data_IF_327252755203
#
_entry.id   IF_327252755203
#
_cell.length_a   1.000
_cell.length_b   1.000
_cell.length_c   1.000
_cell.angle_alpha   90.00
_cell.angle_beta   90.00
_cell.angle_gamma   90.00
#
_symmetry.space_group_name_H-M   'P 1'
#
loop_
_entity.id
_entity.type
_entity.pdbx_description
1 polymer ?
#
# COMPACT_ATOMS: atom_id res chain seq x y z
N UNK A 1 -20.20 -5.43 8.00
CA UNK A 1 -18.98 -6.40 8.41
C UNK A 1 -17.39 -5.26 7.82
N UNK A 2 -16.73 -4.74 8.61
CA UNK A 2 -15.68 -3.71 8.30
C UNK A 2 -14.38 -5.12 7.03
N UNK A 3 -13.62 -4.73 6.44
CA UNK A 3 -12.57 -5.42 5.91
C UNK A 3 -11.56 -4.15 5.86
N UNK A 4 -10.57 -4.51 6.64
CA UNK A 4 -9.25 -3.55 6.96
C UNK A 4 -8.12 -4.53 6.66
N UNK A 5 -7.23 -4.41 5.93
CA UNK A 5 -6.30 -5.53 5.41
C UNK A 5 -4.89 -4.61 4.83
N UNK A 6 -3.85 -4.60 5.15
CA UNK A 6 -2.30 -3.91 5.11
C UNK A 6 -1.38 -4.65 3.99
N UNK A 7 -1.86 -5.43 2.75
CA UNK A 7 -1.43 -6.08 2.16
C UNK A 7 0.13 -5.54 1.11
N UNK A 8 0.92 -6.33 1.54
CA UNK A 8 2.36 -6.36 0.66
C UNK A 8 2.36 -7.18 -0.30
N UNK A 9 3.56 -6.64 -1.08
CA UNK A 9 3.59 -7.48 -2.98
C UNK A 9 5.08 -8.15 -2.42
N UNK A 10 5.77 -8.40 -1.13
CA UNK A 10 6.89 -9.38 -1.27
C UNK A 10 6.62 -10.12 -0.16
N UNK A 11 5.62 -10.86 0.53
CA UNK A 11 4.86 -11.81 1.22
C UNK A 11 3.18 -11.98 1.60
N UNK A 12 2.34 -12.75 1.11
CA UNK A 12 1.22 -12.77 1.74
C UNK A 12 1.05 -12.57 3.04
N UNK A 13 -0.03 -11.69 3.74
CA UNK A 13 -0.49 -12.00 4.95
C UNK A 13 -1.60 -13.34 5.52
N UNK A 14 -0.70 -12.86 6.94
CA UNK A 14 -2.00 -14.08 8.01
C UNK A 14 -3.14 -14.24 7.34
N UNK A 15 -3.73 -13.50 6.87
CA UNK A 15 -5.27 -13.76 5.66
C UNK A 15 -5.12 -14.37 4.57
N UNK A 16 -4.03 -14.42 3.68
CA UNK A 16 -3.73 -15.21 2.42
C UNK A 16 -3.50 -14.04 1.40
N UNK A 17 -3.70 -12.96 1.63
CA UNK A 17 -3.52 -12.25 0.58
C UNK A 17 -2.35 -11.22 -0.17
N UNK A 18 -2.32 -11.66 -1.08
CA UNK A 18 -0.56 -10.13 -1.70
C UNK A 18 -0.72 -9.48 -2.61
N UNK A 19 0.02 -8.59 -3.08
CA UNK A 19 -0.34 -7.71 -3.82
C UNK A 19 1.03 -8.37 -5.18
N UNK A 20 0.20 -8.13 -6.33
CA UNK A 20 1.17 -9.08 -7.51
C UNK A 20 1.10 -8.27 -8.44
N UNK A 21 2.57 -7.47 -8.79
CA UNK A 21 2.63 -7.31 -10.48
C UNK A 21 2.91 -8.11 -11.94
N UNK A 22 1.61 -7.83 -12.27
CA UNK A 22 1.67 -8.93 -13.73
C UNK A 22 1.84 -7.86 -15.21
N UNK A 23 3.22 -7.56 -15.49
CA UNK A 23 3.43 -7.06 -16.44
C UNK A 23 2.81 -7.30 -17.74
N UNK A 24 2.81 -8.16 -17.94
CA UNK A 24 1.98 -8.87 -19.19
C UNK A 24 0.61 -8.28 -19.94
N UNK A 25 -0.55 -8.33 -18.41
CA UNK A 25 -1.66 -7.75 -18.19
C UNK A 25 -1.58 -6.23 -18.20
N UNK A 26 0.09 -5.93 -17.64
CA UNK A 26 0.08 -4.20 -17.11
C UNK A 26 -1.16 -4.03 -15.92
N UNK A 27 -0.79 -4.80 -14.86
CA UNK A 27 -1.90 -4.56 -14.05
C UNK A 27 -0.98 -4.78 -12.54
N UNK A 28 -1.54 -4.47 -11.47
CA UNK A 28 -1.79 -4.52 -10.25
C UNK A 28 -2.01 -5.19 -8.94
N UNK A 29 -2.17 -6.76 -9.27
CA UNK A 29 -3.12 -7.41 -9.14
C UNK A 29 -3.71 -7.39 -7.13
N UNK A 30 -4.45 -7.86 -6.59
CA UNK A 30 -4.93 -8.25 -5.14
C UNK A 30 -4.73 -10.11 -5.33
N UNK A 31 -3.68 -10.62 -4.94
CA UNK A 31 -4.38 -12.49 -5.01
C UNK A 31 -4.71 -12.95 -3.34
N UNK A 32 -5.41 -13.89 -3.79
CA UNK A 32 -5.60 -14.71 -2.05
C UNK A 32 -5.24 -16.21 -2.60
N UNK A 33 -4.93 -16.44 -1.33
CA UNK A 33 -4.89 -17.91 -1.49
C UNK A 33 -5.16 -18.74 0.06
N UNK A 34 -6.54 -19.78 0.14
CA UNK A 34 -6.53 -20.21 1.33
C UNK A 34 -5.88 -20.69 2.57
N UNK A 35 -4.71 -21.68 1.55
CA UNK A 35 -3.48 -22.39 2.26
C UNK A 35 -2.77 -21.79 2.78
N UNK A 36 -2.59 -20.32 2.35
CA UNK A 36 -1.82 -19.37 3.03
C UNK A 36 -2.51 -18.56 4.51
N UNK A 37 -3.70 -18.98 4.75
CA UNK A 37 -4.13 -18.31 5.68
C UNK A 37 -3.86 -19.41 7.16
N UNK A 38 -3.09 -18.01 7.86
CA UNK A 38 -2.83 -18.70 9.26
C UNK A 38 -4.07 -19.25 10.15
N UNK A 39 -4.03 -20.44 11.05
CA UNK A 39 -4.42 -21.07 11.80
C UNK A 39 -5.36 -20.53 12.86
N UNK A 40 -4.92 -18.85 13.15
CA UNK A 40 -5.88 -18.37 13.71
C UNK A 40 -6.64 -17.32 13.31
N UNK A 41 -7.17 -17.67 12.06
CA UNK A 41 -8.04 -17.06 11.17
C UNK A 41 -9.13 -18.58 10.71
N UNK A 42 -8.80 -19.23 11.58
CA UNK A 42 -9.95 -20.59 11.25
C UNK A 42 -11.29 -20.50 10.53
N UNK A 43 -11.75 -20.11 11.98
CA UNK A 43 -13.24 -19.83 11.76
C UNK A 43 -13.52 -18.66 10.60
N UNK A 44 -12.68 -17.93 10.52
CA UNK A 44 -13.05 -16.99 9.67
C UNK A 44 -12.59 -17.11 7.91
N UNK A 45 -12.09 -18.38 7.96
CA UNK A 45 -11.63 -19.43 6.76
C UNK A 45 -12.63 -19.88 6.48
N UNK A 46 -13.19 -20.36 7.28
CA UNK A 46 -14.48 -21.15 7.03
C UNK A 46 -15.09 -20.70 6.69
N UNK A 47 -16.16 -19.49 7.83
CA UNK A 47 -17.05 -18.26 6.96
C UNK A 47 -16.97 -17.91 5.84
N UNK A 48 -15.98 -17.75 5.32
CA UNK A 48 -15.89 -17.50 3.79
C UNK A 48 -15.98 -18.36 2.55
N UNK A 49 -15.36 -19.51 3.20
CA UNK A 49 -15.74 -20.96 2.60
C UNK A 49 -17.39 -21.06 2.00
N UNK A 50 -18.12 -21.02 2.92
CA UNK A 50 -19.35 -21.08 2.99
C UNK A 50 -20.03 -20.27 2.40
N UNK A 51 -19.70 -18.74 2.68
CA UNK A 51 -20.32 -17.88 1.52
C UNK A 51 -20.19 -17.41 0.06
N UNK A 52 -18.88 -17.78 -0.07
CA UNK A 52 -18.06 -17.21 -1.81
C UNK A 52 -17.06 -18.58 -2.18
N UNK A 53 -16.51 -19.16 -1.10
CA UNK A 53 -15.57 -20.34 -1.51
C UNK A 53 -14.25 -19.83 -1.25
N UNK A 54 -13.19 -21.05 -1.34
CA UNK A 54 -12.22 -20.67 -1.06
C UNK A 54 -11.18 -20.76 -2.19
N UNK A 55 -11.66 -20.75 -3.30
CA UNK A 55 -10.59 -20.26 -4.68
C UNK A 55 -9.76 -19.16 -4.49
N UNK A 56 -9.01 -18.43 -5.40
CA UNK A 56 -8.57 -17.46 -5.88
C UNK A 56 -9.62 -16.59 -6.32
N UNK A 57 -9.71 -15.04 -6.39
CA UNK A 57 -10.75 -14.18 -6.55
C UNK A 57 -11.13 -14.43 -8.18
N UNK A 58 -12.36 -14.00 -8.22
CA UNK A 58 -13.09 -14.03 -9.33
C UNK A 58 -14.36 -13.38 -9.86
N UNK A 59 -13.98 -12.02 -10.35
CA UNK A 59 -12.88 -11.84 -10.78
C UNK A 59 -11.81 -11.19 -10.22
N UNK A 60 -10.41 -11.09 -10.46
CA UNK A 60 -9.50 -10.58 -9.11
C UNK A 60 -9.67 -9.06 -9.37
N UNK A 61 -9.74 -8.43 -8.34
CA UNK A 61 -9.68 -7.27 -8.33
C UNK A 61 -7.75 -6.09 -8.76
N UNK A 62 -7.97 -5.85 -9.63
CA UNK A 62 -6.33 -4.66 -9.91
C UNK A 62 -6.65 -3.34 -10.19
N UNK A 63 -5.61 -2.93 -10.44
CA UNK A 63 -5.55 -1.23 -11.06
C UNK A 63 -4.65 -1.48 -12.25
N UNK A 64 -4.78 -0.95 -13.41
CA UNK A 64 -3.70 -0.71 -14.39
C UNK A 64 -2.66 0.30 -14.33
N UNK A 65 -1.34 -0.15 -15.21
CA UNK A 65 -0.39 0.26 -14.86
C UNK A 65 -0.61 2.03 -15.03
N UNK A 66 -1.05 2.30 -16.37
CA UNK A 66 -1.43 3.68 -17.15
C UNK A 66 -2.61 4.07 -15.77
N UNK A 67 -3.87 4.04 -15.11
CA UNK A 67 -3.93 4.42 -14.13
C UNK A 67 -3.43 4.98 -12.35
N UNK A 68 -2.51 4.11 -12.62
CA UNK A 68 -1.56 4.36 -11.07
C UNK A 68 -0.77 5.24 -11.59
N UNK A 69 -0.31 5.10 -13.35
CA UNK A 69 0.99 5.69 -13.68
C UNK A 69 0.51 7.82 -13.69
N UNK A 70 -0.53 7.74 -14.10
CA UNK A 70 -1.35 8.87 -14.21
C UNK A 70 -1.72 9.79 -12.65
N UNK A 71 -2.26 8.60 -11.82
CA UNK A 71 -2.47 9.07 -10.40
C UNK A 71 -1.31 9.82 -9.47
N UNK A 72 -0.38 8.84 -9.18
CA UNK A 72 0.52 8.67 -9.11
C UNK A 72 1.19 9.71 -9.11
N UNK A 73 1.91 10.05 -10.73
CA UNK A 73 2.66 10.55 -11.33
C UNK A 73 2.37 12.42 -11.51
N UNK A 74 0.47 12.69 -11.46
CA UNK A 74 0.45 13.59 -11.25
C UNK A 74 0.49 14.63 -10.27
N UNK A 75 0.59 13.82 -8.74
CA UNK A 75 0.56 14.04 -7.32
C UNK A 75 2.14 13.84 -6.71
N UNK A 76 2.82 13.17 -7.47
CA UNK A 76 4.00 12.95 -6.54
C UNK A 76 5.49 13.67 -7.60
N UNK A 77 4.82 14.38 -8.53
CA UNK A 77 5.95 14.36 -9.87
C UNK A 77 7.16 15.24 -8.99
N UNK A 78 7.24 15.86 -8.33
CA UNK A 78 7.66 16.59 -7.90
C UNK A 78 8.02 16.57 -6.07
N UNK A 79 7.96 16.72 -5.44
CA UNK A 79 7.50 16.42 -3.85
C UNK A 79 8.72 17.00 -2.48
N UNK A 80 8.62 17.85 -1.54
CA UNK A 80 9.23 18.13 -0.22
C UNK A 80 8.65 17.75 0.20
N UNK A 81 10.05 16.64 1.20
CA UNK A 81 9.68 15.21 2.09
C UNK A 81 10.21 16.17 3.75
N UNK A 82 9.42 16.46 4.53
CA UNK A 82 9.71 17.36 5.81
C UNK A 82 9.85 16.20 6.58
N UNK A 83 10.65 16.05 7.76
CA UNK A 83 10.96 15.39 9.03
C UNK A 83 10.62 16.16 10.15
N UNK A 84 10.08 16.05 11.17
CA UNK A 84 9.45 17.01 12.06
C UNK A 84 9.64 15.95 13.39
N UNK A 85 10.06 16.64 14.67
CA UNK A 85 10.19 15.92 15.71
C UNK A 85 8.93 16.60 16.40
N UNK A 86 8.01 15.80 17.39
CA UNK A 86 6.61 16.51 17.86
C UNK A 86 7.53 15.94 19.46
N UNK A 87 6.66 17.26 20.17
CA UNK A 87 6.64 17.29 21.86
C UNK A 87 5.01 17.77 21.89
N UNK A 88 4.54 17.48 22.89
CA UNK A 88 3.32 17.86 23.75
C UNK A 88 3.64 18.95 24.99
N UNK A 89 3.69 20.28 25.00
CA UNK A 89 3.69 21.00 26.28
C UNK A 89 2.11 21.60 26.14
N UNK A 90 1.89 21.46 27.25
CA UNK A 90 0.37 22.07 27.97
C UNK A 90 -0.77 21.50 27.19
N UNK A 91 -0.65 20.01 26.89
CA UNK A 91 -1.92 19.40 25.94
C UNK A 91 -2.02 19.49 24.67
N UNK A 92 -1.10 20.87 23.50
CA UNK A 92 -0.54 21.39 22.95
C UNK A 92 0.44 20.43 21.64
N UNK A 93 0.37 20.12 20.66
CA UNK A 93 1.25 19.40 20.10
C UNK A 93 2.02 19.95 19.07
N UNK A 94 3.27 20.07 19.17
CA UNK A 94 4.24 20.92 18.79
C UNK A 94 5.09 20.12 18.22
N UNK A 95 5.53 20.76 16.56
CA UNK A 95 6.53 20.23 15.43
C UNK A 95 7.60 21.00 15.07
N UNK A 96 8.45 20.46 15.11
CA UNK A 96 10.04 20.91 14.74
C UNK A 96 10.76 20.51 13.87
N UNK A 97 10.44 20.96 12.80
CA UNK A 97 11.08 20.58 10.98
C UNK A 97 12.19 20.82 11.30
N UNK A 98 13.04 19.47 11.01
CA UNK A 98 14.67 19.81 11.11
C UNK A 98 14.65 19.02 9.57
N UNK A 99 14.79 18.49 8.80
CA UNK A 99 15.12 18.33 7.53
C UNK A 99 14.25 18.30 6.48
N UNK A 100 15.02 18.59 5.63
CA UNK A 100 14.04 18.75 4.12
C UNK A 100 14.76 17.87 3.43
N UNK A 101 13.71 17.01 2.51
CA UNK A 101 14.10 16.59 1.20
C UNK A 101 13.75 16.86 -0.32
N UNK A 102 14.43 17.76 -0.92
CA UNK A 102 13.72 17.79 -2.41
C UNK A 102 13.80 16.64 -2.65
N UNK A 103 12.50 15.95 -3.99
CA UNK A 103 12.11 14.99 -4.59
C UNK A 103 12.06 15.11 -5.83
N UNK A 104 12.65 14.71 -6.94
CA UNK A 104 12.36 15.45 -8.52
C UNK A 104 12.27 14.24 -8.77
N UNK A 105 11.43 14.33 -10.32
CA UNK A 105 11.43 13.04 -11.01
C UNK A 105 11.03 11.59 -10.35
N UNK A 106 9.55 11.49 -10.03
CA UNK A 106 8.63 10.37 -9.85
C UNK A 106 9.45 9.61 -11.04
N UNK A 107 9.30 8.48 -10.38
CA UNK A 107 9.72 7.05 -11.46
C UNK A 107 8.55 5.92 -11.02
N UNK A 108 7.89 5.83 -12.09
CA UNK A 108 7.03 4.48 -11.98
C UNK A 108 7.40 3.50 -11.96
N UNK A 109 8.03 3.21 -12.58
CA UNK A 109 9.51 1.55 -12.42
C UNK A 109 9.81 1.26 -11.14
N UNK A 110 10.82 2.11 -10.94
CA UNK A 110 10.61 2.62 -9.03
C UNK A 110 9.09 2.34 -8.57
N UNK A 111 8.40 2.93 -8.43
CA UNK A 111 7.21 2.33 -7.79
C UNK A 111 6.41 1.13 -8.21
N UNK A 112 6.48 0.57 -8.90
CA UNK A 112 6.33 -0.74 -9.08
C UNK A 112 7.21 -1.72 -8.55
N UNK A 113 8.31 -1.64 -8.86
CA UNK A 113 9.55 -2.14 -7.58
C UNK A 113 9.72 -2.17 -5.92
N UNK A 114 8.85 -0.84 -5.36
CA UNK A 114 8.88 -0.84 -4.37
C UNK A 114 7.72 -1.55 -3.65
N UNK A 115 6.55 -1.70 -4.50
CA UNK A 115 5.13 -2.75 -4.45
C UNK A 115 6.17 -4.24 -4.02
N UNK A 116 6.58 -5.30 -5.00
CA UNK A 116 6.88 -5.70 -5.19
C UNK A 116 8.12 -6.33 -4.07
N UNK A 117 8.92 -5.61 -3.68
CA UNK A 117 9.87 -5.28 -2.37
C UNK A 117 9.68 -5.38 -1.14
N UNK A 118 7.67 -4.62 -0.95
CA UNK A 118 6.95 -4.62 0.15
C UNK A 118 7.09 -3.34 0.50
N UNK A 119 8.20 -2.41 0.49
CA UNK A 119 8.06 -0.85 0.23
C UNK A 119 6.53 -0.42 0.53
N UNK A 120 5.87 -0.55 -0.47
CA UNK A 120 4.86 0.06 -0.42
C UNK A 120 3.31 -1.12 -0.29
N UNK A 121 2.32 -0.88 0.97
CA UNK A 121 1.26 -1.79 1.10
C UNK A 121 0.06 -1.18 0.29
N UNK A 122 -0.53 -2.02 -0.09
CA UNK A 122 -1.95 -1.75 -0.21
C UNK A 122 -2.83 -2.07 0.52
N UNK A 123 -3.85 -0.76 1.03
CA UNK A 123 -4.66 -0.89 1.88
C UNK A 123 -6.11 -0.86 2.30
N UNK A 124 -6.72 -1.96 2.19
CA UNK A 124 -8.00 -1.99 2.40
C UNK A 124 -8.29 -1.15 3.59
N UNK A 125 -9.27 -0.24 3.37
CA UNK A 125 -9.84 0.52 4.75
C UNK A 125 -11.36 0.64 4.86
N UNK A 126 -11.93 -0.50 4.73
CA UNK A 126 -13.60 -0.19 4.75
C UNK A 126 -13.87 -0.63 5.94
N UNK A 127 -14.55 0.49 6.87
CA UNK A 127 -15.24 0.19 7.98
C UNK A 127 -16.60 0.48 8.00
N UNK A 128 -17.26 -0.35 8.75
CA UNK A 128 -18.61 -0.32 9.01
C UNK A 128 -19.32 1.32 8.70
N UNK A 129 -20.64 1.11 7.82
CA UNK A 129 -20.71 3.05 7.09
C UNK A 129 -20.15 4.00 6.71
N UNK A 130 -18.63 3.45 6.76
CA UNK A 130 -17.67 4.68 6.21
C UNK A 130 -16.20 3.22 5.64
N UNK A 131 -16.19 3.91 3.97
CA UNK A 131 -14.95 3.26 3.34
C UNK A 131 -14.12 4.50 2.99
N UNK A 132 -12.69 4.69 4.05
CA UNK A 132 -11.43 5.81 3.25
C UNK A 132 -10.99 5.27 2.45
N UNK A 133 -11.17 4.55 1.55
CA UNK A 133 -10.55 4.02 0.15
C UNK A 133 -9.37 3.53 0.42
N UNK A 134 -8.97 3.03 -0.67
CA UNK A 134 -7.61 1.82 -0.64
C UNK A 134 -6.42 2.84 -1.16
N UNK A 135 -5.53 2.50 -0.20
CA UNK A 135 -4.01 3.65 0.10
C UNK A 135 -3.36 2.72 -0.95
N UNK A 136 -2.28 3.39 -1.26
CA UNK A 136 -1.39 3.03 -1.47
C UNK A 136 0.12 3.45 -0.43
N UNK A 137 0.24 3.12 0.73
CA UNK A 137 1.02 3.02 1.59
C UNK A 137 2.89 2.86 1.84
N UNK A 138 3.38 3.46 1.79
CA UNK A 138 4.74 3.90 2.02
C UNK A 138 5.43 2.94 3.18
N UNK A 139 6.36 2.62 3.21
CA UNK A 139 7.56 2.69 4.84
C UNK A 139 7.98 4.58 4.87
N UNK A 140 7.73 4.54 6.08
CA UNK A 140 8.32 5.86 6.28
C UNK A 140 9.76 6.52 5.94
N UNK A 141 10.93 6.14 5.45
CA UNK A 141 12.16 6.25 4.67
C UNK A 141 12.10 5.85 3.37
N UNK A 142 10.91 5.31 2.91
CA UNK A 142 11.07 5.08 1.48
C UNK A 142 10.29 5.69 0.21
N UNK A 143 10.32 6.87 0.89
CA UNK A 143 9.49 8.00 -0.48
C UNK A 143 11.24 8.35 -1.56
N UNK A 144 11.60 8.80 -0.81
CA UNK A 144 12.90 8.76 -1.60
C UNK A 144 13.46 7.82 -3.26
N UNK A 145 13.51 6.63 -2.40
CA UNK A 145 13.32 5.35 -3.42
C UNK A 145 12.40 5.18 -4.52
N UNK A 146 11.27 6.54 -4.91
CA UNK A 146 10.49 6.50 -5.98
C UNK A 146 11.26 7.78 -6.65
N UNK A 147 12.06 8.28 -6.92
CA UNK A 147 12.56 9.43 -7.57
C UNK A 147 14.08 9.63 -8.20
N UNK A 148 14.09 9.49 -9.21
CA UNK A 148 15.12 10.13 -9.60
C UNK A 148 16.30 10.93 -9.28
N UNK A 149 16.11 12.19 -8.53
CA UNK A 149 17.09 12.91 -7.80
C UNK A 149 16.53 13.49 -6.54
N UNK A 150 17.10 13.59 -5.89
CA UNK A 150 17.14 13.30 -4.28
C UNK A 150 18.25 14.11 -3.89
N UNK A 151 17.65 15.43 -3.22
CA UNK A 151 18.85 16.68 -2.24
C UNK A 151 17.84 17.11 -0.92
N UNK A 152 19.42 16.46 -0.15
CA UNK A 152 18.69 17.07 1.31
C UNK A 152 19.69 17.83 1.82
N UNK A 153 18.68 18.79 2.58
CA UNK A 153 19.34 20.19 3.66
C UNK A 153 19.02 19.58 5.09
#
# INVERSE_FOLDING_TARGET
MSFRQTISGSSRSDRGFTVIIDPDESKVKISFDSKAVAEKHAEWLKSVGERVGLSELNPQPYWGFTDLFHKAGTKLKNCFYLKAERKRISGREHFWYKEITILSEFNFDKFLSAIEQGFIYVDFDARTGHNHGTKFRLKQDKLPYLYGEIQQY
#
